data_IF_524263941033
#
_entry.id   IF_524263941033
#
_cell.length_a   1.000
_cell.length_b   1.000
_cell.length_c   1.000
_cell.angle_alpha   90.00
_cell.angle_beta   90.00
_cell.angle_gamma   90.00
#
_symmetry.space_group_name_H-M   'P 1'
#
loop_
_entity.id
_entity.type
_entity.pdbx_description
1 polymer ?
#
# COMPACT_ATOMS: atom_id res chain seq x y z
N UNK A 1 -14.27 21.12 -20.74
CA UNK A 1 -12.86 20.13 -19.62
C UNK A 1 -13.25 19.04 -20.26
N UNK A 2 -12.56 18.28 -21.51
CA UNK A 2 -12.45 16.95 -21.87
C UNK A 2 -12.25 15.70 -20.81
N UNK A 3 -13.00 14.75 -20.81
CA UNK A 3 -12.92 13.60 -19.82
C UNK A 3 -12.19 13.15 -19.55
N UNK A 4 -11.07 12.71 -20.73
CA UNK A 4 -9.56 12.28 -20.93
C UNK A 4 -8.71 12.92 -20.12
N UNK A 5 -8.78 14.59 -20.27
CA UNK A 5 -8.04 15.42 -19.48
C UNK A 5 -7.72 15.68 -17.76
N UNK A 6 -9.60 15.05 -17.44
CA UNK A 6 -9.62 15.25 -15.96
C UNK A 6 -9.29 14.02 -15.54
N UNK A 7 -9.40 12.63 -16.36
CA UNK A 7 -8.56 11.34 -16.04
C UNK A 7 -7.15 11.36 -15.47
N UNK A 8 -6.83 12.31 -16.78
CA UNK A 8 -5.11 12.26 -17.25
C UNK A 8 -4.62 13.28 -15.29
N UNK A 9 -5.27 14.07 -15.00
CA UNK A 9 -5.54 15.14 -13.91
C UNK A 9 -5.53 14.32 -12.76
N UNK A 10 -6.45 13.76 -12.71
CA UNK A 10 -6.34 12.36 -11.46
C UNK A 10 -6.01 11.20 -10.76
N UNK A 11 -5.03 10.56 -12.65
CA UNK A 11 -3.96 9.59 -12.41
C UNK A 11 -2.91 10.18 -11.79
N UNK A 12 -2.71 11.72 -12.25
CA UNK A 12 -1.40 11.95 -11.92
C UNK A 12 -1.24 12.54 -10.87
N UNK A 13 -2.47 12.66 -9.85
CA UNK A 13 -3.10 13.04 -8.89
C UNK A 13 -2.66 12.12 -7.59
N UNK A 14 -3.37 11.06 -8.24
CA UNK A 14 -2.95 9.91 -7.21
C UNK A 14 -1.87 8.94 -7.51
N UNK A 15 -1.27 9.01 -8.32
CA UNK A 15 0.49 8.69 -8.21
C UNK A 15 0.83 9.56 -7.18
N UNK A 16 1.20 10.67 -6.74
CA UNK A 16 1.63 11.76 -6.44
C UNK A 16 1.63 11.70 -4.96
N UNK A 17 0.31 11.55 -5.15
CA UNK A 17 -0.34 11.20 -3.45
C UNK A 17 0.54 9.83 -2.69
N UNK A 18 0.54 8.75 -3.42
CA UNK A 18 0.55 7.22 -3.03
C UNK A 18 2.18 7.00 -3.10
N UNK A 19 2.51 7.19 -4.26
CA UNK A 19 3.85 6.46 -5.36
C UNK A 19 5.31 6.92 -4.19
N UNK A 20 5.50 7.77 -3.47
CA UNK A 20 6.25 7.93 -1.78
C UNK A 20 6.27 6.69 -1.05
N UNK A 21 4.62 6.33 -0.72
CA UNK A 21 4.23 5.44 0.66
C UNK A 21 4.28 4.18 -0.28
N UNK A 22 4.06 3.98 -0.89
CA UNK A 22 3.63 2.56 -1.99
C UNK A 22 5.68 2.33 -2.36
N UNK A 23 6.14 2.92 -2.55
CA UNK A 23 7.90 2.83 -2.94
C UNK A 23 8.61 2.09 -1.78
N UNK A 24 8.17 2.87 -0.78
CA UNK A 24 9.01 3.01 0.22
C UNK A 24 8.29 1.56 1.13
N UNK A 25 7.12 0.89 1.33
CA UNK A 25 6.52 -0.04 1.67
C UNK A 25 7.07 -1.50 0.85
N UNK A 26 7.22 -1.18 -0.58
CA UNK A 26 8.10 -2.18 -1.11
C UNK A 26 9.53 -2.55 -1.01
N UNK A 27 10.42 -1.58 -0.50
CA UNK A 27 11.70 -1.46 -0.39
C UNK A 27 11.86 -2.02 0.88
N UNK A 28 10.87 -1.63 2.23
CA UNK A 28 10.92 -2.18 3.40
C UNK A 28 10.36 -3.67 3.45
N UNK A 29 9.66 -4.13 2.69
CA UNK A 29 9.11 -5.58 2.74
C UNK A 29 10.04 -6.76 2.25
N UNK A 30 10.34 -5.86 1.10
CA UNK A 30 11.94 -6.87 0.20
C UNK A 30 13.14 -6.71 1.26
N UNK A 31 13.78 -4.97 1.62
CA UNK A 31 14.69 -5.36 2.26
C UNK A 31 16.01 -4.79 1.04
N UNK A 32 15.51 -4.16 0.17
CA UNK A 32 16.51 -3.88 -1.25
C UNK A 32 15.63 -2.93 -1.94
N UNK A 33 16.39 -1.98 -2.08
CA UNK A 33 16.06 -0.86 -3.11
C UNK A 33 15.47 -0.55 -4.10
N UNK A 34 16.76 -1.78 -5.08
CA UNK A 34 16.16 -1.78 -6.52
C UNK A 34 15.17 -2.71 -6.51
N UNK A 35 14.91 -3.64 -6.06
CA UNK A 35 13.74 -4.52 -5.95
C UNK A 35 12.38 -4.14 -5.28
N UNK A 36 12.53 -3.32 -4.42
CA UNK A 36 11.23 -2.53 -3.68
C UNK A 36 10.87 -1.29 -4.87
N UNK A 37 11.92 -0.79 -5.53
CA UNK A 37 11.78 0.43 -6.27
C UNK A 37 11.03 -0.52 -7.89
N UNK A 38 11.14 -1.39 -8.25
CA UNK A 38 11.48 -1.98 -9.31
C UNK A 38 9.84 -2.93 -9.15
N UNK A 39 9.15 -3.23 -8.36
CA UNK A 39 7.89 -3.97 -8.19
C UNK A 39 7.16 -2.73 -7.72
N UNK A 40 7.77 -1.66 -7.04
CA UNK A 40 6.35 -0.11 -7.09
C UNK A 40 5.97 0.42 -8.64
N UNK A 41 7.39 0.32 -9.55
CA UNK A 41 7.34 0.68 -11.09
C UNK A 41 6.49 -0.51 -12.10
N UNK A 42 6.53 -1.86 -11.44
CA UNK A 42 5.56 -2.63 -12.07
C UNK A 42 4.17 -2.58 -11.89
N UNK A 43 3.87 -2.35 -10.40
CA UNK A 43 2.49 -2.14 -9.98
C UNK A 43 2.39 -0.61 -10.52
N UNK A 44 2.74 -0.02 -10.24
CA UNK A 44 2.04 1.56 -11.35
C UNK A 44 1.80 1.41 -12.90
N UNK A 45 2.44 0.88 -13.54
CA UNK A 45 2.33 0.60 -14.77
C UNK A 45 1.03 -0.54 -15.05
N UNK A 46 0.87 -1.40 -14.03
CA UNK A 46 -0.41 -1.95 -13.71
C UNK A 46 -1.61 -1.06 -13.79
N UNK A 47 -1.43 -0.49 -12.42
CA UNK A 47 -2.73 0.75 -12.24
C UNK A 47 -3.17 1.94 -13.54
N UNK A 48 -1.71 1.93 -14.04
CA UNK A 48 -2.33 3.32 -15.34
C UNK A 48 -2.57 2.41 -16.04
N UNK A 49 -2.33 1.02 -16.78
CA UNK A 49 -3.07 0.01 -17.41
C UNK A 49 -4.38 0.28 -17.12
N UNK A 50 -4.80 -0.16 -16.05
CA UNK A 50 -6.13 -0.68 -15.72
C UNK A 50 -6.66 0.68 -14.78
N UNK A 51 -6.40 1.71 -15.06
CA UNK A 51 -6.96 2.78 -14.20
C UNK A 51 -8.40 3.13 -14.53
N UNK A 52 -8.89 2.94 -15.12
CA UNK A 52 -10.59 3.18 -15.63
C UNK A 52 -11.58 1.73 -14.68
N UNK A 53 -10.69 0.61 -14.78
CA UNK A 53 -11.29 -0.71 -13.67
C UNK A 53 -11.03 -0.12 -12.19
N UNK A 54 -9.78 1.00 -11.65
CA UNK A 54 -9.62 1.28 -10.59
C UNK A 54 -10.69 2.18 -10.01
N UNK A 55 -11.14 2.62 -10.93
CA UNK A 55 -11.93 4.00 -10.50
C UNK A 55 -13.42 3.22 -10.26
N UNK A 56 -13.64 2.29 -10.50
CA UNK A 56 -15.03 1.46 -10.52
C UNK A 56 -14.98 0.59 -9.03
N UNK A 57 -13.49 0.73 -8.32
CA UNK A 57 -13.13 -0.01 -6.67
C UNK A 57 -14.40 0.93 -6.25
N UNK A 58 -15.24 0.16 -4.98
CA UNK A 58 -15.66 1.51 -3.56
C UNK A 58 -14.49 2.19 -3.17
N UNK A 59 -13.23 1.79 -3.19
CA UNK A 59 -11.39 2.39 -3.13
C UNK A 59 -10.69 2.36 -4.01
N UNK A 60 -10.19 3.38 -4.86
CA UNK A 60 -9.29 3.11 -5.70
C UNK A 60 -8.12 3.02 -5.06
N UNK A 61 -8.12 3.76 -3.75
CA UNK A 61 -6.43 3.55 -3.26
C UNK A 61 -6.24 1.54 -2.88
N UNK A 62 -7.55 1.64 -2.29
CA UNK A 62 -7.37 -0.36 -1.56
C UNK A 62 -7.19 -1.54 -2.37
N UNK A 63 -7.96 -0.86 -3.51
CA UNK A 63 -7.49 -2.00 -4.70
C UNK A 63 -6.27 -1.63 -4.97
N UNK A 64 -5.65 -0.47 -5.47
CA UNK A 64 -4.49 -0.35 -5.65
C UNK A 64 -3.27 -0.78 -4.57
N UNK A 65 -3.67 -0.73 -3.14
CA UNK A 65 -2.47 -1.41 -2.27
C UNK A 65 -2.79 -3.05 -2.25
N UNK A 66 -3.81 -3.13 -2.58
CA UNK A 66 -4.25 -4.92 -2.79
C UNK A 66 -3.32 -5.36 -4.09
N UNK A 67 -2.99 -4.67 -5.07
CA UNK A 67 -1.97 -5.18 -5.85
C UNK A 67 -0.53 -5.14 -5.44
N UNK A 68 0.05 -3.74 -4.92
CA UNK A 68 1.03 -4.10 -4.62
C UNK A 68 1.32 -4.85 -3.45
N UNK A 69 0.30 -4.62 -2.17
CA UNK A 69 0.94 -6.00 -1.05
C UNK A 69 1.19 -7.13 -1.55
N UNK A 70 0.11 -7.64 -2.17
CA UNK A 70 0.06 -9.11 -3.01
C UNK A 70 1.16 -9.21 -4.40
N UNK A 71 2.09 -8.19 -5.09
CA UNK A 71 3.16 -8.34 -5.48
C UNK A 71 4.55 -8.32 -4.77
N UNK A 72 4.45 -7.78 -3.93
CA UNK A 72 5.61 -7.86 -2.82
C UNK A 72 5.54 -8.68 -1.92
N UNK A 73 4.62 -9.54 -1.69
CA UNK A 73 4.32 -10.63 -0.37
C UNK A 73 4.62 -11.56 -1.49
N UNK A 74 4.23 -11.97 -2.07
CA UNK A 74 4.21 -13.06 -3.75
C UNK A 74 6.10 -12.96 -4.25
N UNK A 75 6.86 -12.09 -4.39
CA UNK A 75 7.82 -11.35 -4.74
C UNK A 75 8.60 -12.87 -4.44
N UNK A 76 9.56 -13.86 -4.85
CA UNK A 76 10.35 -14.57 -4.42
C UNK A 76 11.52 -14.63 -4.01
N UNK A 77 12.26 -13.50 -3.87
CA UNK A 77 12.81 -12.96 -2.77
C UNK A 77 12.67 -12.04 -1.60
N UNK A 78 11.46 -12.08 -1.14
CA UNK A 78 10.91 -11.61 -0.28
C UNK A 78 11.53 -12.34 1.00
N UNK A 79 11.89 -11.63 1.92
CA UNK A 79 12.35 -12.67 3.29
C UNK A 79 11.59 -12.74 3.85
N UNK A 80 11.67 -13.79 4.71
CA UNK A 80 10.57 -14.34 5.43
C UNK A 80 10.71 -13.47 6.96
N UNK A 81 9.63 -13.75 7.36
CA UNK A 81 9.26 -12.23 8.53
C UNK A 81 8.43 -12.93 9.72
N UNK A 82 8.38 -12.74 10.79
CA UNK A 82 7.31 -13.60 11.87
C UNK A 82 6.40 -12.64 11.63
N UNK A 83 5.86 -11.45 10.67
CA UNK A 83 4.42 -11.12 10.08
C UNK A 83 3.95 -11.66 9.33
N UNK A 84 4.60 -12.95 8.71
CA UNK A 84 3.98 -13.90 7.95
C UNK A 84 2.91 -14.80 8.21
N UNK A 85 2.69 -14.61 9.79
CA UNK A 85 2.13 -15.37 10.33
C UNK A 85 0.86 -14.46 10.80
N UNK A 86 1.07 -13.36 10.27
CA UNK A 86 -0.78 -12.87 10.55
C UNK A 86 -1.20 -12.50 9.33
N UNK A 87 -2.36 -12.37 9.29
CA UNK A 87 -3.08 -11.89 8.32
C UNK A 87 -2.28 -10.37 7.35
N UNK A 88 -2.95 -10.93 6.32
CA UNK A 88 -1.67 -9.77 5.27
C UNK A 88 -2.21 -8.25 5.50
N UNK A 89 -3.21 -8.02 6.00
CA UNK A 89 -3.70 -6.42 6.21
C UNK A 89 -3.31 -6.04 7.60
N UNK A 90 -2.62 -6.70 8.44
CA UNK A 90 -2.21 -6.55 9.87
C UNK A 90 -1.14 -6.38 9.89
N UNK A 91 0.03 -6.79 9.06
CA UNK A 91 1.17 -6.99 8.42
C UNK A 91 1.75 -5.90 8.15
N UNK A 92 0.43 -5.58 6.93
CA UNK A 92 0.92 -4.17 6.10
C UNK A 92 0.84 -3.31 6.92
N UNK A 93 -0.13 -2.89 8.05
CA UNK A 93 -0.53 -1.53 8.51
C UNK A 93 0.58 -1.35 9.78
N UNK A 94 1.04 -3.01 10.18
CA UNK A 94 2.37 -2.75 11.16
C UNK A 94 3.39 -2.00 10.51
N UNK A 95 3.67 -2.00 9.06
CA UNK A 95 4.88 -2.39 8.58
C UNK A 95 4.96 -0.72 7.97
N UNK A 96 3.51 -0.12 7.72
CA UNK A 96 3.63 1.50 7.10
C UNK A 96 3.74 2.07 8.67
N UNK A 97 3.19 1.69 9.54
CA UNK A 97 3.24 2.46 11.18
C UNK A 97 4.71 2.44 11.26
N UNK A 98 5.36 1.23 11.63
CA UNK A 98 6.64 0.73 12.51
C UNK A 98 8.11 1.35 11.34
N UNK A 99 7.78 0.55 10.13
CA UNK A 99 9.10 0.40 9.39
C UNK A 99 8.59 1.47 8.64
N UNK A 100 7.78 1.94 7.88
CA UNK A 100 8.25 3.05 6.84
C UNK A 100 7.86 4.61 7.75
N UNK A 101 7.17 4.64 8.68
CA UNK A 101 6.64 5.32 9.56
C UNK A 101 5.78 6.27 9.65
N UNK A 102 4.59 6.17 8.35
CA UNK A 102 3.82 6.72 8.35
C UNK A 102 2.91 7.02 9.64
N UNK A 103 2.24 8.52 9.26
CA UNK A 103 1.03 8.34 10.59
C UNK A 103 -0.01 7.99 10.23
N UNK A 104 -0.70 7.45 11.17
CA UNK A 104 -1.96 6.44 11.24
C UNK A 104 -2.90 6.58 9.84
N UNK A 105 -3.69 8.26 10.16
CA UNK A 105 -4.51 8.81 8.81
C UNK A 105 -3.59 8.57 7.42
N UNK A 106 -2.80 8.30 7.47
CA UNK A 106 -1.69 8.37 5.57
C UNK A 106 -1.55 7.18 5.62
N UNK A 107 -1.16 6.09 6.79
CA UNK A 107 -0.88 4.67 6.09
C UNK A 107 -2.76 3.90 6.02
N UNK A 108 -3.82 4.74 7.26
CA UNK A 108 -5.25 3.90 6.16
C UNK A 108 -5.69 4.68 5.18
N UNK A 109 -5.08 5.67 4.57
CA UNK A 109 -5.24 6.29 3.13
C UNK A 109 -4.66 5.80 2.80
N UNK A 110 -3.64 5.29 2.78
CA UNK A 110 -2.97 4.43 1.34
C UNK A 110 -2.95 3.32 1.12
N UNK A 111 -3.41 2.12 2.42
CA UNK A 111 -4.26 1.23 2.61
C UNK A 111 -5.88 1.25 1.77
N UNK A 112 -6.56 2.32 1.30
CA UNK A 112 -7.39 2.91 1.29
C UNK A 112 -8.49 2.20 1.99
N UNK A 113 -8.85 2.65 3.24
CA UNK A 113 -9.64 1.68 4.28
C UNK A 113 -9.52 3.54 5.38
N UNK A 114 -10.55 3.44 6.45
CA UNK A 114 -11.33 3.74 7.00
C UNK A 114 -10.14 4.12 8.37
N UNK A 115 -9.18 5.49 9.12
CA UNK A 115 -8.64 5.80 9.94
C UNK A 115 -8.67 4.52 11.38
N UNK A 116 -10.17 4.16 11.52
CA UNK A 116 -10.76 3.87 12.97
C UNK A 116 -10.59 2.06 12.30
N UNK A 117 -11.13 1.75 11.15
CA UNK A 117 -10.86 0.37 10.38
C UNK A 117 -9.09 0.00 10.72
N UNK A 118 -8.28 0.74 10.43
CA UNK A 118 -6.76 0.52 10.37
C UNK A 118 -6.03 0.65 11.99
N UNK A 119 -6.65 1.42 12.68
CA UNK A 119 -6.77 1.61 13.95
C UNK A 119 -6.71 -0.13 14.70
N UNK A 120 -7.55 0.22 14.93
CA UNK A 120 -8.51 -1.81 15.05
C UNK A 120 -7.54 -2.94 14.75
N UNK A 121 -7.61 -3.07 13.37
CA UNK A 121 -6.21 -3.83 12.70
C UNK A 121 -5.02 -3.75 13.11
N UNK A 122 -4.34 -2.34 13.13
CA UNK A 122 -2.98 -2.46 13.84
C UNK A 122 -2.77 -2.72 15.37
N UNK A 123 -3.59 -2.68 15.94
CA UNK A 123 -3.87 -3.24 17.26
C UNK A 123 -4.05 -4.78 17.73
N UNK A 124 -4.17 -5.36 16.67
CA UNK A 124 -4.23 -6.67 16.74
C UNK A 124 -3.21 -7.30 16.72
N UNK A 125 -2.09 -6.50 16.14
CA UNK A 125 -0.55 -7.08 15.76
C UNK A 125 0.22 -6.74 17.09
N UNK A 126 -0.22 -5.53 17.43
CA UNK A 126 1.13 -4.75 18.36
C UNK A 126 -0.15 -5.32 20.07
N UNK A 127 0.80 -6.45 20.89
CA UNK A 127 0.66 -6.69 22.21
C UNK A 127 -0.11 -5.00 22.89
N UNK A 128 -0.52 -5.46 23.30
CA UNK A 128 -1.31 -4.42 24.54
C UNK A 128 -0.20 -4.71 25.40
N UNK A 129 0.06 -3.50 25.96
CA UNK A 129 1.16 -3.16 27.27
C UNK A 129 -0.14 -3.86 28.03
N UNK A 130 0.62 -4.32 29.48
CA UNK A 130 -0.10 -5.37 30.12
C UNK A 130 -0.39 -3.88 31.08
N UNK A 131 -1.66 -3.48 31.53
CA UNK A 131 -1.85 -2.08 32.64
C UNK A 131 -1.77 -3.07 33.91
#
# INVERSE_FOLDING_TARGET
MDAEAAESVARAAFRARFEPAYRQFAVVCLRDEGAGADIAAAVWTQIERDWAGLLTCASTAGCAWQRLSSAVHNHPRRPRSALDELPRPAADAFLLRHRVGLQADRAAEAMGMESAAFESLYRTVVPHPAA
#
